data_IF_517876639791
#
_entry.id   IF_517876639791
#
_cell.length_a   1.000
_cell.length_b   1.000
_cell.length_c   1.000
_cell.angle_alpha   90.00
_cell.angle_beta   90.00
_cell.angle_gamma   90.00
#
_symmetry.space_group_name_H-M   'P 1'
#
loop_
_entity.id
_entity.type
_entity.pdbx_description
1 polymer ?
#
# COMPACT_ATOMS: atom_id res chain seq x y z
N UNK A 1 -6.04 13.27 -20.16
CA UNK A 1 -4.69 13.13 -20.55
C UNK A 1 -3.92 12.60 -21.97
N UNK A 2 -4.87 11.93 -22.30
CA UNK A 2 -4.29 10.88 -23.48
C UNK A 2 -3.01 10.04 -23.56
N UNK A 3 -3.28 9.35 -24.62
CA UNK A 3 -2.08 8.23 -24.81
C UNK A 3 -1.11 8.53 -23.94
N UNK A 4 0.01 9.33 -24.36
CA UNK A 4 1.00 9.62 -24.07
C UNK A 4 1.21 9.37 -22.45
N UNK A 5 0.16 10.10 -21.59
CA UNK A 5 -0.11 9.82 -20.06
C UNK A 5 -0.03 8.33 -19.96
N UNK A 6 -1.04 7.19 -20.75
CA UNK A 6 -1.69 6.33 -20.32
C UNK A 6 -0.14 5.39 -20.48
N UNK A 7 0.62 5.68 -21.61
CA UNK A 7 2.23 4.70 -22.17
C UNK A 7 3.36 5.21 -20.87
N UNK A 8 3.01 6.28 -20.39
CA UNK A 8 3.74 6.27 -19.22
C UNK A 8 3.14 5.86 -17.83
N UNK A 9 2.22 5.89 -17.27
CA UNK A 9 1.87 5.21 -16.27
C UNK A 9 2.02 3.68 -16.66
N UNK A 10 1.91 2.86 -17.63
CA UNK A 10 2.84 1.37 -18.05
C UNK A 10 4.08 1.31 -17.93
N UNK A 11 4.90 2.06 -17.80
CA UNK A 11 6.25 2.14 -17.90
C UNK A 11 6.70 2.52 -16.53
N UNK A 12 5.82 2.79 -15.25
CA UNK A 12 6.26 3.32 -14.06
C UNK A 12 6.53 2.23 -13.11
N UNK A 13 7.55 1.95 -12.45
CA UNK A 13 7.99 1.36 -11.14
C UNK A 13 7.77 1.54 -9.90
N UNK A 14 6.37 1.49 -9.67
CA UNK A 14 5.74 1.92 -8.26
C UNK A 14 5.75 0.34 -6.66
N UNK A 15 6.21 1.01 -5.59
CA UNK A 15 6.25 -0.09 -4.32
C UNK A 15 5.03 0.17 -3.65
N UNK A 16 3.87 -0.86 -3.21
CA UNK A 16 3.21 -0.91 -2.56
C UNK A 16 2.99 -1.48 -0.90
N UNK A 17 3.15 -0.39 0.16
CA UNK A 17 3.68 -1.11 1.58
C UNK A 17 2.22 -1.99 2.38
N UNK A 18 1.78 -3.27 2.29
CA UNK A 18 0.57 -3.26 2.90
C UNK A 18 -0.33 -3.80 1.75
N UNK A 19 -1.39 -4.99 2.21
CA UNK A 19 -1.87 -5.44 1.05
C UNK A 19 -3.28 -5.96 2.50
N UNK A 20 -3.55 -4.50 2.85
CA UNK A 20 -4.99 -4.65 3.78
C UNK A 20 -6.06 -4.18 3.04
N UNK A 21 -7.20 -3.92 3.35
CA UNK A 21 -8.31 -3.53 2.89
C UNK A 21 -8.00 -2.07 1.79
N UNK A 22 -7.21 -1.29 2.26
CA UNK A 22 -6.36 -0.38 1.37
C UNK A 22 -5.67 -0.89 0.10
N UNK A 23 -4.32 -1.68 0.83
CA UNK A 23 -3.77 -2.34 -0.51
C UNK A 23 -4.91 -2.95 -1.15
N UNK A 24 -5.75 -3.92 -1.23
CA UNK A 24 -6.31 -4.15 -1.75
C UNK A 24 -7.25 -2.99 -3.11
N UNK A 25 -7.49 -2.19 -2.70
CA UNK A 25 -8.22 -1.22 -3.28
C UNK A 25 -7.19 -0.93 -4.65
N UNK A 26 -5.96 -0.28 -3.70
CA UNK A 26 -4.66 0.18 -4.55
C UNK A 26 -4.27 -0.49 -5.62
N UNK A 27 -3.96 -2.03 -5.29
CA UNK A 27 -3.73 -2.85 -6.17
C UNK A 27 -5.13 -3.26 -7.32
N UNK A 28 -5.97 -2.85 -7.43
CA UNK A 28 -6.96 -2.82 -8.15
C UNK A 28 -7.31 -2.19 -8.83
N UNK A 29 -7.03 -0.96 -8.31
CA UNK A 29 -7.31 0.56 -9.35
C UNK A 29 -5.69 0.66 -9.94
N UNK A 30 -4.56 -0.17 -9.79
CA UNK A 30 -3.34 -0.06 -10.11
C UNK A 30 -3.39 -0.57 -11.86
N UNK A 31 -4.31 -1.67 -11.12
CA UNK A 31 -4.16 -2.92 -12.51
C UNK A 31 -4.98 -2.48 -13.28
N UNK A 32 -6.26 -1.72 -13.02
CA UNK A 32 -7.28 -0.96 -14.10
C UNK A 32 -6.80 0.22 -14.54
N UNK A 33 -6.28 0.78 -14.23
CA UNK A 33 -5.15 2.29 -14.59
C UNK A 33 -4.14 1.48 -15.91
N UNK A 34 -3.70 0.41 -15.38
CA UNK A 34 -2.50 0.04 -16.86
C UNK A 34 -1.18 0.10 -16.00
N UNK A 35 -1.38 0.84 -14.75
CA UNK A 35 0.14 0.75 -14.03
C UNK A 35 1.11 -0.33 -13.72
N UNK A 36 2.50 0.26 -14.66
CA UNK A 36 3.52 -0.92 -14.94
C UNK A 36 3.10 -2.09 -15.29
N UNK A 37 2.21 -1.99 -16.51
CA UNK A 37 1.69 -2.91 -17.41
C UNK A 37 2.27 -3.25 -18.63
N UNK A 38 4.09 -2.32 -18.52
CA UNK A 38 4.31 -2.61 -20.00
C UNK A 38 5.54 -4.07 -19.24
N UNK A 39 6.71 -4.26 -20.26
CA UNK A 39 8.06 -4.57 -20.05
C UNK A 39 9.00 -3.88 -18.98
N UNK A 40 8.46 -2.20 -19.34
CA UNK A 40 10.10 -1.77 -18.57
C UNK A 40 9.17 -1.18 -17.45
N UNK A 41 7.38 -1.41 -16.37
CA UNK A 41 7.01 -1.20 -15.44
C UNK A 41 6.62 -1.95 -14.76
N UNK A 42 6.58 -2.26 -13.52
CA UNK A 42 6.30 -2.85 -12.41
C UNK A 42 5.85 -2.24 -11.31
N UNK A 43 5.17 -3.21 -10.76
CA UNK A 43 4.33 -2.84 -9.36
C UNK A 43 4.82 -4.19 -8.36
N UNK A 44 5.42 -3.70 -7.16
CA UNK A 44 6.09 -4.32 -6.17
C UNK A 44 5.12 -4.42 -4.94
N UNK A 45 4.22 -5.59 -4.33
CA UNK A 45 3.76 -5.21 -3.35
C UNK A 45 4.18 -6.08 -2.10
N UNK A 46 4.62 -5.52 -0.74
CA UNK A 46 4.63 -6.40 0.35
C UNK A 46 3.67 -6.42 1.26
N UNK A 47 4.01 -7.55 1.91
CA UNK A 47 2.93 -7.73 2.76
C UNK A 47 3.41 -8.83 3.96
N UNK A 48 3.66 -9.27 5.26
CA UNK A 48 3.99 -9.52 5.69
C UNK A 48 3.48 -10.59 6.63
N UNK A 49 1.99 -10.24 6.79
CA UNK A 49 0.93 -11.21 7.41
C UNK A 49 0.55 -11.83 6.34
N UNK A 50 -0.32 -12.92 6.98
CA UNK A 50 -1.26 -14.36 6.68
C UNK A 50 -2.69 -13.32 7.01
N UNK A 51 -3.57 -13.50 5.74
CA UNK A 51 -5.02 -13.56 5.72
C UNK A 51 -5.61 -14.62 6.60
N UNK A 52 -6.60 -14.09 7.72
CA UNK A 52 -7.77 -14.36 8.23
C UNK A 52 -8.81 -14.11 7.78
N UNK A 53 -9.60 -15.06 8.70
CA UNK A 53 -11.15 -15.05 8.19
C UNK A 53 -11.80 -13.54 8.38
N UNK A 54 -11.58 -12.69 9.53
CA UNK A 54 -11.44 -11.63 10.22
C UNK A 54 -11.17 -10.63 9.24
N UNK A 55 -10.38 -10.90 8.56
CA UNK A 55 -10.01 -10.03 7.18
C UNK A 55 -10.87 -10.28 5.76
N UNK A 56 -11.94 -11.10 5.76
CA UNK A 56 -13.14 -11.33 4.46
C UNK A 56 -14.13 -10.42 4.44
N UNK A 57 -14.17 -9.90 5.43
CA UNK A 57 -15.57 -8.88 5.95
C UNK A 57 -14.88 -7.23 4.91
N UNK A 58 -13.65 -7.08 4.83
CA UNK A 58 -13.37 -5.69 3.64
C UNK A 58 -11.93 -6.07 2.74
N UNK A 59 -11.03 -7.07 3.36
CA UNK A 59 -10.01 -7.53 2.63
C UNK A 59 -10.41 -8.24 1.14
N UNK A 60 -11.52 -7.71 0.04
CA UNK A 60 -11.99 -7.90 -0.91
C UNK A 60 -11.21 -8.67 -1.91
N UNK A 61 -9.93 -8.79 -2.08
CA UNK A 61 -9.33 -9.89 -2.71
C UNK A 61 -9.03 -10.99 -2.43
N UNK A 62 -9.68 -11.10 -0.90
CA UNK A 62 -9.08 -12.55 -0.62
C UNK A 62 -10.26 -13.85 -0.21
N UNK A 63 -10.33 -14.54 -0.37
CA UNK A 63 -11.44 -15.36 -0.52
C UNK A 63 -11.42 -16.64 0.79
N UNK A 64 -12.05 -17.64 1.23
CA UNK A 64 -12.33 -18.45 2.17
C UNK A 64 -10.86 -19.20 2.28
N UNK A 65 -11.20 -19.93 0.78
CA UNK A 65 -10.17 -20.75 0.49
C UNK A 65 -8.34 -20.17 0.52
N UNK A 66 -7.99 -18.82 0.78
CA UNK A 66 -6.70 -18.27 0.64
C UNK A 66 -6.53 -18.14 1.88
N UNK A 67 -7.26 -18.75 3.20
CA UNK A 67 -6.75 -18.17 4.87
C UNK A 67 -5.98 -19.27 5.00
N UNK A 68 -4.82 -18.46 5.97
CA UNK A 68 -3.46 -18.83 6.10
C UNK A 68 -2.38 -18.74 5.11
N UNK A 69 -2.94 -18.35 3.94
CA UNK A 69 -1.68 -17.62 2.79
C UNK A 69 -1.47 -16.68 3.06
N UNK A 70 0.05 -16.01 2.41
CA UNK A 70 0.10 -14.41 2.50
C UNK A 70 -0.52 -13.51 1.67
N UNK A 71 -0.83 -12.34 2.56
CA UNK A 71 -1.85 -11.47 2.02
C UNK A 71 -0.99 -10.91 0.88
N UNK A 72 -0.05 -10.75 0.71
CA UNK A 72 0.94 -10.07 -0.63
C UNK A 72 0.75 -10.90 -2.05
N UNK A 73 1.07 -12.12 -1.67
CA UNK A 73 0.74 -13.22 -2.80
C UNK A 73 -0.39 -13.80 -3.64
N UNK A 74 -1.69 -13.32 -2.74
CA UNK A 74 -3.08 -13.43 -3.27
C UNK A 74 -2.85 -12.43 -3.28
N UNK A 75 -3.05 -11.44 -2.71
CA UNK A 75 -3.56 -10.06 -3.31
C UNK A 75 -2.65 -9.86 -4.72
N UNK A 76 -1.21 -9.92 -4.87
CA UNK A 76 -0.67 -10.21 -6.54
C UNK A 76 -1.64 -11.11 -7.23
N UNK A 77 -1.85 -11.99 -7.11
CA UNK A 77 -2.23 -13.06 -8.36
C UNK A 77 -4.02 -12.46 -8.18
N UNK A 78 -4.91 -12.12 -7.48
CA UNK A 78 -6.10 -11.73 -7.63
C UNK A 78 -6.16 -10.25 -8.37
N UNK A 79 -5.22 -9.39 -8.08
CA UNK A 79 -5.07 -8.21 -9.11
C UNK A 79 -4.36 -8.34 -10.32
N UNK A 80 -4.10 -9.37 -10.92
CA UNK A 80 -3.64 -9.89 -12.22
C UNK A 80 -4.76 -10.53 -12.99
N UNK A 81 -6.25 -10.96 -12.23
CA UNK A 81 -7.55 -10.79 -12.69
C UNK A 81 -8.17 -10.22 -12.94
N UNK A 82 -7.73 -8.67 -12.85
CA UNK A 82 -8.41 -7.64 -13.41
C UNK A 82 -7.77 -6.62 -14.92
N UNK A 83 -6.40 -6.99 -14.76
CA UNK A 83 -5.82 -6.98 -15.72
C UNK A 83 -4.41 -8.02 -16.05
N UNK A 84 -4.56 -9.35 -17.12
CA UNK A 84 -3.86 -9.95 -17.46
C UNK A 84 -2.32 -9.62 -17.78
N UNK A 85 -1.58 -7.59 -18.09
CA UNK A 85 -0.99 -7.63 -18.02
C UNK A 85 -0.20 -7.11 -17.27
N UNK A 86 -0.51 -6.86 -16.30
CA UNK A 86 -0.35 -6.37 -14.78
C UNK A 86 1.16 -7.13 -14.18
N UNK A 87 1.95 -6.43 -14.41
CA UNK A 87 3.14 -6.92 -14.13
C UNK A 87 3.56 -6.74 -12.36
N UNK A 88 3.16 -7.55 -11.82
CA UNK A 88 3.31 -7.54 -10.04
C UNK A 88 4.49 -8.55 -9.73
N UNK A 89 4.90 -8.26 -8.44
CA UNK A 89 5.77 -8.70 -7.80
C UNK A 89 5.65 -8.94 -6.64
N UNK A 90 5.22 -9.66 -5.69
CA UNK A 90 5.07 -9.91 -4.07
C UNK A 90 6.00 -10.35 -3.23
N UNK A 91 5.88 -9.35 -2.18
CA UNK A 91 7.59 -9.78 -1.21
C UNK A 91 6.21 -10.01 -0.03
N UNK A 92 7.05 -10.57 0.87
CA UNK A 92 6.28 -11.44 2.34
C UNK A 92 7.36 -10.37 3.16
N UNK A 93 7.93 -9.37 2.94
CA UNK A 93 9.03 -8.87 4.28
C UNK A 93 8.03 -8.03 4.62
N UNK A 94 8.30 -7.40 6.27
CA UNK A 94 7.64 -6.32 6.89
C UNK A 94 8.59 -5.24 6.25
N UNK A 95 8.32 -3.85 5.96
CA UNK A 95 9.79 -2.72 6.00
C UNK A 95 9.57 -2.15 7.16
N UNK A 96 11.48 -2.35 6.92
CA UNK A 96 11.82 -1.58 8.15
C UNK A 96 13.61 -1.44 8.30
N UNK A 97 14.10 -1.10 9.37
CA UNK A 97 15.61 -0.70 9.64
C UNK A 97 16.03 -2.04 9.00
N UNK A 98 15.33 -3.30 9.67
CA UNK A 98 15.80 -4.60 10.04
C UNK A 98 15.71 -5.21 8.62
N UNK A 99 15.13 -4.44 7.07
CA UNK A 99 15.15 -4.90 6.00
C UNK A 99 15.73 -4.19 4.88
N UNK A 100 16.45 -3.32 5.42
CA UNK A 100 17.12 -2.93 4.54
C UNK A 100 18.14 -3.56 3.46
N UNK A 101 18.32 -4.47 3.72
CA UNK A 101 19.77 -5.09 2.83
C UNK A 101 18.53 -5.81 1.32
N UNK A 102 17.35 -5.68 2.27
CA UNK A 102 16.26 -6.10 1.07
C UNK A 102 16.04 -5.13 0.00
N UNK A 103 15.46 -3.93 0.98
CA UNK A 103 14.96 -2.80 0.27
C UNK A 103 15.91 -1.64 0.58
N UNK A 104 16.94 -1.76 -0.31
CA UNK A 104 18.26 -1.63 -0.88
C UNK A 104 18.11 -0.04 -1.28
N UNK A 105 18.99 0.85 -1.13
CA UNK A 105 19.46 2.21 -1.79
C UNK A 105 19.28 1.82 -3.69
N UNK A 106 19.58 0.66 -4.41
CA UNK A 106 19.02 0.07 -5.81
C UNK A 106 17.82 -0.45 -5.86
N UNK A 107 17.32 -0.99 -4.46
CA UNK A 107 15.67 -0.84 -5.00
C UNK A 107 14.72 0.03 -4.57
N UNK A 108 15.14 1.27 -4.05
CA UNK A 108 14.37 2.24 -4.06
C UNK A 108 14.67 3.65 -5.12
N UNK A 109 16.23 3.38 -5.48
CA UNK A 109 16.32 4.19 -6.58
C UNK A 109 15.65 3.97 -8.07
N UNK A 110 15.35 3.04 -8.17
CA UNK A 110 14.87 1.84 -9.29
C UNK A 110 13.54 2.41 -9.45
N UNK A 111 12.60 3.09 -7.99
CA UNK A 111 10.93 3.67 -8.13
C UNK A 111 10.42 4.76 -8.74
N UNK A 112 9.11 4.76 -9.30
CA UNK A 112 8.86 6.21 -9.65
C UNK A 112 7.63 6.78 -8.82
N UNK A 113 7.17 5.65 -7.57
CA UNK A 113 6.43 5.95 -6.36
C UNK A 113 6.50 5.06 -5.69
N UNK A 114 5.92 5.42 -4.21
CA UNK A 114 5.61 4.50 -2.90
C UNK A 114 3.57 4.84 -2.70
N UNK A 115 3.25 3.89 -2.80
CA UNK A 115 2.01 3.93 -1.98
C UNK A 115 1.97 3.29 -0.81
N UNK A 116 1.23 3.97 0.27
CA UNK A 116 1.21 2.97 1.61
C UNK A 116 -0.07 2.98 1.76
N UNK A 117 -0.53 1.55 2.41
CA UNK A 117 -1.32 1.04 2.76
C UNK A 117 -1.00 0.27 4.60
N UNK A 118 0.01 1.37 5.19
CA UNK A 118 -0.12 0.84 6.74
C UNK A 118 -0.89 1.13 7.97
N UNK A 119 -1.13 0.15 8.65
CA UNK A 119 -1.95 0.68 9.85
C UNK A 119 -1.25 1.41 11.31
N UNK A 120 0.01 1.31 11.12
CA UNK A 120 0.68 2.07 12.23
C UNK A 120 1.64 3.47 11.93
N UNK A 121 1.99 3.95 12.85
CA UNK A 121 2.72 5.45 12.76
C UNK A 121 4.16 5.79 12.74
N UNK A 122 4.75 3.75 13.01
CA UNK A 122 6.20 3.92 12.69
C UNK A 122 6.44 3.51 11.42
N UNK A 123 5.88 2.68 10.86
CA UNK A 123 5.85 2.53 9.69
C UNK A 123 5.68 3.30 8.30
N UNK A 124 4.76 4.11 8.62
CA UNK A 124 4.70 5.32 8.08
C UNK A 124 5.24 6.34 7.71
N UNK A 125 6.08 6.95 9.15
CA UNK A 125 7.08 7.91 9.00
C UNK A 125 8.35 7.29 8.70
N UNK A 126 8.45 5.89 9.28
CA UNK A 126 9.65 5.39 8.34
C UNK A 126 9.42 5.24 6.63
N UNK A 127 8.84 5.03 6.09
CA UNK A 127 8.62 5.15 4.61
C UNK A 127 8.39 6.76 4.21
N UNK A 128 7.60 7.03 4.98
CA UNK A 128 8.29 8.67 4.57
C UNK A 128 9.68 9.51 4.66
N UNK A 129 10.05 8.88 5.50
CA UNK A 129 11.07 9.48 5.57
C UNK A 129 12.54 8.50 4.52
N UNK A 130 11.93 7.73 4.16
CA UNK A 130 13.13 7.08 2.70
C UNK A 130 12.50 7.81 1.90
N UNK A 131 11.21 7.94 1.55
CA UNK A 131 10.61 8.49 0.12
C UNK A 131 11.21 10.27 0.10
N UNK A 132 10.98 10.78 1.07
CA UNK A 132 12.14 12.48 1.24
C UNK A 132 13.49 12.16 0.84
N UNK A 133 14.28 10.94 1.28
CA UNK A 133 15.52 10.86 1.25
C UNK A 133 16.05 10.33 -0.46
N UNK A 134 14.97 9.55 -0.81
CA UNK A 134 15.37 9.11 -2.19
C UNK A 134 14.22 9.97 -3.58
N UNK A 135 13.80 11.15 -2.94
CA UNK A 135 12.94 11.65 -3.67
C UNK A 135 11.44 11.37 -4.54
N UNK A 136 11.25 10.47 -4.14
CA UNK A 136 10.24 9.67 -3.90
C UNK A 136 9.14 9.96 -3.87
N UNK A 137 7.60 10.41 -4.90
CA UNK A 137 6.21 10.74 -4.40
C UNK A 137 5.80 9.55 -3.63
N UNK A 138 5.16 10.20 -2.26
CA UNK A 138 4.55 9.15 -2.14
C UNK A 138 2.43 9.57 -2.18
N UNK A 139 1.89 8.42 -1.96
CA UNK A 139 0.61 8.05 -1.56
C UNK A 139 0.57 7.57 -0.26
N UNK A 140 0.40 8.49 1.01
CA UNK A 140 -0.21 8.19 2.10
C UNK A 140 -1.61 7.89 2.12
N UNK A 141 -1.66 6.89 3.01
CA UNK A 141 -3.10 6.52 3.22
C UNK A 141 -3.77 5.88 4.19
N UNK A 142 -4.80 5.96 5.14
CA UNK A 142 -5.08 5.58 6.19
C UNK A 142 -6.51 5.72 6.85
N UNK A 143 -6.65 4.98 7.79
CA UNK A 143 -8.23 4.79 7.99
C UNK A 143 -8.22 5.75 10.04
N UNK A 144 -9.21 5.59 10.14
CA UNK A 144 -9.26 6.27 11.58
C UNK A 144 -11.20 6.09 11.70
N UNK A 145 -11.17 4.66 12.02
CA UNK A 145 -12.53 4.35 12.05
C UNK A 145 -13.58 4.14 10.92
N UNK A 146 -14.37 5.22 10.71
CA UNK A 146 -15.23 5.63 9.97
C UNK A 146 -14.59 6.72 8.93
N UNK A 147 -13.88 6.99 9.42
CA UNK A 147 -12.63 8.32 8.58
C UNK A 147 -11.39 7.66 7.85
N UNK A 148 -11.67 8.45 6.73
CA UNK A 148 -10.28 7.84 5.84
C UNK A 148 -9.36 9.30 5.27
N UNK A 149 -8.08 8.78 5.41
CA UNK A 149 -7.00 10.44 5.22
C UNK A 149 -6.05 10.02 4.07
N UNK A 150 -6.25 10.73 3.02
CA UNK A 150 -5.01 10.23 1.93
C UNK A 150 -4.12 11.78 2.45
N UNK A 151 -2.99 11.69 1.93
CA UNK A 151 -1.84 13.11 1.55
C UNK A 151 -0.94 12.18 0.47
N UNK A 152 -0.77 13.16 -0.13
CA UNK A 152 0.46 13.24 -1.73
C UNK A 152 1.50 13.67 -0.67
N UNK A 153 2.27 13.15 -0.54
CA UNK A 153 3.66 13.89 -0.34
C UNK A 153 4.74 13.77 -1.68
N UNK A 154 5.10 14.78 -2.04
CA UNK A 154 5.96 15.03 -3.42
C UNK A 154 7.17 16.13 -2.33
N UNK A 155 8.45 15.26 -2.07
CA UNK A 155 9.60 15.77 -1.87
C UNK A 155 10.17 17.30 -2.42
N UNK A 156 10.15 17.95 -1.32
CA UNK A 156 10.32 19.18 -1.93
C UNK A 156 9.95 20.18 -1.98
N UNK A 157 8.31 19.85 -2.30
CA UNK A 157 6.96 20.49 -3.10
C UNK A 157 5.95 20.59 -2.27
N UNK A 158 5.95 19.55 -1.00
CA UNK A 158 4.54 19.55 -0.36
C UNK A 158 5.16 19.15 1.33
N UNK A 159 4.35 19.17 2.46
CA UNK A 159 5.01 18.70 3.58
C UNK A 159 5.00 17.39 3.33
N UNK A 160 5.86 16.68 4.29
CA UNK A 160 5.90 15.42 4.77
C UNK A 160 4.64 14.65 5.12
N UNK A 161 5.00 13.40 4.96
CA UNK A 161 3.56 12.68 6.38
C UNK A 161 4.13 13.10 7.56
N UNK A 162 5.61 13.49 8.38
CA UNK A 162 6.37 13.16 9.15
C UNK A 162 6.27 14.40 10.31
N UNK A 163 5.88 15.20 9.11
CA UNK A 163 6.08 16.96 9.39
C UNK A 163 4.32 17.31 9.92
N UNK A 164 3.33 16.73 10.14
CA UNK A 164 2.03 16.47 10.72
C UNK A 164 1.99 15.74 11.66
N UNK A 165 1.16 16.12 12.29
CA UNK A 165 0.66 14.80 13.48
C UNK A 165 -0.69 14.07 13.20
N UNK A 166 -0.83 12.97 13.10
CA UNK A 166 -2.35 12.55 13.22
C UNK A 166 -3.33 13.18 14.59
N UNK A 167 -4.06 13.15 13.85
CA UNK A 167 -5.15 13.32 15.29
C UNK A 167 -4.99 12.17 16.02
N UNK A 168 -5.44 12.53 17.14
CA UNK A 168 -5.41 11.61 18.18
C UNK A 168 -6.48 10.72 18.35
N UNK A 169 -6.47 9.73 18.19
CA UNK A 169 -7.77 8.40 18.49
C UNK A 169 -8.45 8.88 19.61
N UNK A 170 -9.50 8.88 19.41
CA UNK A 170 -10.98 9.34 19.90
C UNK A 170 -11.15 7.36 20.58
N UNK A 171 -10.80 7.46 21.71
CA UNK A 171 -11.43 5.90 22.75
C UNK A 171 -12.36 6.24 22.41
N UNK A 172 -12.72 4.79 22.31
CA UNK A 172 -14.44 4.65 22.11
C UNK A 172 -14.91 4.70 23.68
N UNK A 173 -15.87 5.80 24.29
CA UNK A 173 -16.18 5.71 25.44
C UNK A 173 -16.86 3.43 25.97
N UNK A 174 -15.86 3.62 27.35
CA UNK A 174 -16.12 2.48 27.57
C UNK A 174 -17.94 1.37 27.79
N UNK A 175 -18.57 2.71 28.03
CA UNK A 175 -20.17 2.75 27.70
C UNK A 175 -20.45 2.34 27.03
N UNK A 176 -20.02 2.79 25.62
CA UNK A 176 -20.54 2.15 24.51
C UNK A 176 -20.08 0.99 23.79
N UNK A 177 -18.79 0.46 24.55
CA UNK A 177 -18.13 -1.09 23.75
C UNK A 177 -19.05 -2.23 25.03
N UNK A 178 -19.98 -1.69 26.20
CA UNK A 178 -20.80 -2.51 26.85
C UNK A 178 -22.11 -2.71 26.26
N UNK A 179 -22.84 -2.08 25.01
CA UNK A 179 -23.72 -1.71 24.47
C UNK A 179 -23.90 -2.78 23.53
N UNK A 180 -23.16 -2.88 22.79
CA UNK A 180 -22.92 -3.88 21.65
C UNK A 180 -23.49 -5.07 21.75
N UNK A 181 -24.60 -5.55 21.46
CA UNK A 181 -24.89 -7.00 21.17
C UNK A 181 -24.20 -8.05 20.86
N UNK A 182 -23.64 -9.25 21.36
CA UNK A 182 -23.08 -10.05 20.97
C UNK A 182 -23.58 -11.18 20.31
#
# INVERSE_FOLDING_TARGET
>A
FGWPFVEKLQTEKWFIVGAGAIGCELLKNFALLGMGCSEAGKVTVTDMDQIELSNLNRQFLFRRHDVGFKKSECAAKAAKGFNAAFNIKALTERVGPDTEKLFSDDFFGELDGVANALDNVDARTYMDRRCVFYRLPLLESGTMGPKGNTQVVYPYLTESYSSSTDPPEKSIPICTLKNFPN
#
